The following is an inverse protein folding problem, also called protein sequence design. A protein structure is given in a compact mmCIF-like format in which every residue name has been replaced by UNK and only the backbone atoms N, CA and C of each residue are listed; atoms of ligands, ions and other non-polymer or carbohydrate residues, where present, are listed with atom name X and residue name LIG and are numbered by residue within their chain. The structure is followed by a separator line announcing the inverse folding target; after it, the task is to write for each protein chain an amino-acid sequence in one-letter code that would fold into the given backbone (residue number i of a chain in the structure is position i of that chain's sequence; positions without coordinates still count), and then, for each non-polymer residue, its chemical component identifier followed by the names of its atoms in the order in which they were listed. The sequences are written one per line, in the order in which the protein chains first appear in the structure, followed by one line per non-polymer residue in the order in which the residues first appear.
data_IF_773226699944
#
_entry.id   IF_773226699944
#
_cell.length_a   1.000
_cell.length_b   1.000
_cell.length_c   1.000
_cell.angle_alpha   90.00
_cell.angle_beta   90.00
_cell.angle_gamma   90.00
#
_symmetry.space_group_name_H-M   'P 1'
#
loop_
_entity.id
_entity.type
_entity.pdbx_description
1 polymer ?
#
# COMPACT_ATOMS: atom_id res chain seq x y z
N UNK A 1 5.96 -5.47 8.91
CA UNK A 1 7.36 -5.56 7.55
C UNK A 1 7.90 -4.48 6.96
N UNK A 2 9.31 -4.23 6.94
CA UNK A 2 9.83 -2.98 6.27
C UNK A 2 10.16 -4.09 4.83
N UNK A 3 9.98 -3.09 3.83
CA UNK A 3 10.95 -3.45 2.58
C UNK A 3 11.43 -2.61 2.07
N UNK A 4 12.66 -2.67 1.16
CA UNK A 4 13.22 -1.57 0.91
C UNK A 4 13.39 -1.54 -0.22
N UNK A 5 13.25 -0.51 -1.43
CA UNK A 5 13.22 -0.44 -2.99
C UNK A 5 14.75 -1.03 -2.81
N UNK A 6 14.90 -1.40 -4.52
CA UNK A 6 16.50 -2.46 -4.30
C UNK A 6 17.53 -1.09 -5.14
N UNK A 7 16.50 0.02 -5.31
CA UNK A 7 17.71 1.10 -6.09
C UNK A 7 17.53 2.47 -5.43
N UNK A 8 16.54 2.50 -4.44
CA UNK A 8 16.53 3.87 -3.65
C UNK A 8 16.34 3.29 -1.97
N UNK A 9 17.47 3.46 -1.20
CA UNK A 9 17.33 2.93 -0.13
C UNK A 9 16.26 4.00 0.86
N UNK A 10 16.08 5.35 0.16
CA UNK A 10 14.88 5.94 1.06
C UNK A 10 13.48 5.82 0.88
N UNK A 11 13.42 4.94 -0.11
CA UNK A 11 12.33 4.24 -0.66
C UNK A 11 11.91 3.10 -0.03
N UNK A 12 11.27 3.72 1.46
CA UNK A 12 10.91 2.40 2.39
C UNK A 12 9.38 2.25 1.74
N UNK A 13 8.85 0.64 2.25
CA UNK A 13 7.53 0.58 2.18
C UNK A 13 7.24 -0.50 3.75
N UNK A 14 6.43 -0.42 4.01
CA UNK A 14 5.64 -0.83 5.67
C UNK A 14 4.57 -1.78 5.27
N UNK A 15 4.81 -2.69 5.52
CA UNK A 15 3.30 -3.84 5.29
C UNK A 15 3.15 -4.34 6.80
N UNK A 16 1.82 -4.18 7.18
CA UNK A 16 1.10 -4.55 8.33
C UNK A 16 0.13 -5.36 7.92
N UNK A 17 0.30 -6.38 9.08
CA UNK A 17 -0.97 -7.32 9.55
C UNK A 17 -1.49 -7.13 10.58
N UNK A 18 -2.70 -6.30 10.76
CA UNK A 18 -3.60 -5.92 11.86
C UNK A 18 -3.87 -7.50 12.30
N UNK A 19 -3.60 -7.54 14.12
CA UNK A 19 -4.39 -9.12 14.57
C UNK A 19 -5.89 -9.09 14.99
N UNK A 20 -6.54 -7.56 14.48
CA UNK A 20 -7.60 -7.30 14.77
C UNK A 20 -8.81 -7.68 13.24
N UNK A 21 -9.32 -8.52 13.61
CA UNK A 21 -10.61 -8.47 12.23
C UNK A 21 -11.33 -7.47 12.06
N UNK A 22 -11.59 -6.23 12.60
CA UNK A 22 -11.95 -4.91 12.02
C UNK A 22 -10.97 -3.98 12.80
N UNK A 23 -10.12 -3.46 11.65
CA UNK A 23 -9.08 -2.48 12.21
C UNK A 23 -10.21 -1.20 12.28
N UNK A 24 -9.44 -0.46 13.73
CA UNK A 24 -9.83 0.60 14.01
C UNK A 24 -9.08 1.93 13.83
N UNK A 25 -9.32 3.48 14.84
CA UNK A 25 -8.45 4.31 14.50
C UNK A 25 -7.51 4.43 15.13
N UNK A 26 -7.09 3.76 16.41
CA UNK A 26 -6.17 3.62 17.33
C UNK A 26 -5.13 3.18 16.28
N UNK A 27 -5.41 1.62 16.32
CA UNK A 27 -4.17 0.72 14.88
C UNK A 27 -3.76 1.72 14.03
N UNK A 28 -4.95 2.14 13.19
CA UNK A 28 -4.16 3.02 11.97
C UNK A 28 -3.44 4.20 12.38
N UNK A 29 -3.55 5.15 13.77
CA UNK A 29 -2.92 5.92 14.10
C UNK A 29 -1.05 6.00 14.71
N UNK A 30 -1.47 4.23 15.13
CA UNK A 30 -0.23 3.78 15.97
C UNK A 30 0.82 3.47 14.48
N UNK A 31 0.20 2.94 13.84
CA UNK A 31 1.13 2.81 12.29
C UNK A 31 1.64 3.87 11.67
N UNK A 32 0.79 4.99 11.85
CA UNK A 32 1.14 6.36 10.74
C UNK A 32 2.44 6.96 11.97
N UNK A 33 2.30 7.00 13.30
CA UNK A 33 2.96 7.29 14.33
C UNK A 33 4.76 6.51 13.65
N UNK A 34 4.27 5.36 13.64
CA UNK A 34 5.72 4.40 13.14
C UNK A 34 6.33 4.72 12.13
N UNK A 35 5.28 4.73 11.20
CA UNK A 35 5.85 5.46 9.55
C UNK A 35 6.51 6.84 9.85
N UNK A 36 6.32 7.54 10.41
CA UNK A 36 6.54 8.95 10.61
C UNK A 36 7.99 9.23 11.27
N UNK A 37 8.19 8.06 12.47
CA UNK A 37 9.77 7.83 13.11
C UNK A 37 10.35 7.14 12.13
N UNK A 38 10.39 6.33 11.49
CA UNK A 38 11.29 6.34 10.60
C UNK A 38 11.08 6.89 9.15
N UNK A 39 10.57 8.01 9.05
CA UNK A 39 10.71 8.75 7.53
C UNK A 39 9.66 8.76 6.65
N UNK A 40 8.95 7.32 6.49
CA UNK A 40 8.53 6.73 5.12
C UNK A 40 7.07 6.77 5.26
N UNK A 41 6.78 6.91 3.68
CA UNK A 41 5.52 7.79 3.54
C UNK A 41 4.45 6.33 2.95
N UNK A 42 5.11 5.55 2.66
CA UNK A 42 4.04 4.51 1.97
C UNK A 42 4.13 3.39 2.72
N UNK A 43 2.67 2.45 2.82
CA UNK A 43 2.44 1.52 3.23
C UNK A 43 1.53 0.75 2.92
N UNK A 44 1.30 -0.51 2.84
CA UNK A 44 0.10 -1.44 2.59
C UNK A 44 -0.14 -2.16 4.20
N UNK A 45 -1.85 -1.95 4.07
CA UNK A 45 -2.61 -2.45 4.87
C UNK A 45 -3.07 -4.16 4.59
N UNK A 46 -2.86 -5.25 5.36
CA UNK A 46 -3.20 -6.10 4.59
C UNK A 46 -4.21 -6.59 6.10
N UNK A 47 -5.63 -6.64 5.44
CA UNK A 47 -6.63 -6.63 6.29
C UNK A 47 -7.39 -7.99 6.06
N UNK A 48 -8.30 -8.07 7.36
CA UNK A 48 -8.74 -9.39 7.42
C UNK A 48 -10.16 -9.17 7.18
N UNK A 49 -11.29 -10.38 7.02
CA UNK A 49 -12.89 -9.80 6.42
C UNK A 49 -13.69 -8.80 6.95
N UNK A 50 -13.42 -8.26 7.88
CA UNK A 50 -14.10 -7.14 8.61
C UNK A 50 -13.84 -5.74 8.55
N UNK A 51 -12.41 -5.65 7.56
CA UNK A 51 -11.79 -4.82 7.01
C UNK A 51 -11.40 -3.49 7.79
N UNK A 52 -11.76 -2.28 7.60
CA UNK A 52 -11.49 -1.05 8.34
C UNK A 52 -13.14 -0.58 9.02
N UNK A 53 -13.24 0.55 10.28
CA UNK A 53 -14.34 0.74 10.61
C UNK A 53 -14.17 2.16 9.57
N UNK A 54 -15.31 2.93 9.83
CA UNK A 54 -16.13 3.99 8.73
C UNK A 54 -15.14 4.90 8.83
N UNK A 55 -14.67 5.34 10.17
CA UNK A 55 -13.75 6.20 10.77
C UNK A 55 -12.29 6.28 10.26
N UNK A 56 -12.02 5.00 10.34
CA UNK A 56 -10.62 4.58 10.30
C UNK A 56 -10.41 4.88 8.48
N UNK A 57 -11.45 4.73 7.77
CA UNK A 57 -11.31 4.47 5.88
C UNK A 57 -11.22 5.85 6.24
N UNK A 58 -12.20 6.92 6.32
CA UNK A 58 -11.97 8.75 6.63
C UNK A 58 -10.69 8.79 6.51
N UNK A 59 -10.21 8.61 7.84
CA UNK A 59 -8.74 9.40 8.01
C UNK A 59 -7.76 8.62 7.14
N UNK A 60 -7.89 7.30 6.85
CA UNK A 60 -6.58 7.25 5.44
C UNK A 60 -7.38 8.19 4.27
N UNK A 61 -8.30 8.31 3.47
CA UNK A 61 -7.97 9.13 2.66
C UNK A 61 -8.27 10.67 3.10
N UNK A 62 -8.30 11.40 4.24
CA UNK A 62 -7.72 12.76 4.53
C UNK A 62 -6.12 13.24 4.50
N UNK A 63 -5.73 11.18 5.00
CA UNK A 63 -3.96 11.66 5.18
C UNK A 63 -3.60 10.82 3.75
N UNK A 64 -4.31 11.03 2.85
CA UNK A 64 -3.87 10.32 1.28
C UNK A 64 -3.06 11.81 1.03
N UNK A 65 -3.05 12.87 1.13
CA UNK A 65 -2.42 14.09 1.02
C UNK A 65 -1.15 13.93 1.52
N UNK A 66 -0.62 12.86 2.10
CA UNK A 66 0.98 13.03 2.96
C UNK A 66 1.49 11.54 2.76
N UNK A 67 0.56 10.52 3.18
CA UNK A 67 1.00 9.52 2.84
C UNK A 67 0.05 8.26 1.63
N UNK A 68 0.44 6.97 1.49
CA UNK A 68 0.10 6.40 0.34
C UNK A 68 0.00 4.87 1.35
N UNK A 69 -1.28 4.99 1.56
CA UNK A 69 -1.58 3.75 2.25
C UNK A 69 -2.78 3.11 1.39
N UNK A 70 -2.44 2.04 1.22
CA UNK A 70 -3.03 0.76 0.62
C UNK A 70 -3.89 -0.14 1.17
N UNK A 71 -4.59 -0.87 1.07
CA UNK A 71 -5.72 -2.11 1.69
C UNK A 71 -5.84 -2.83 0.45
N UNK A 72 -5.13 -4.02 0.97
CA UNK A 72 -5.72 -5.26 0.56
C UNK A 72 -6.76 -5.95 1.65
N UNK A 73 -7.15 -7.01 0.91
CA UNK A 73 -8.08 -7.66 1.85
C UNK A 73 -6.61 -9.27 2.02
N UNK A 74 -6.96 -10.04 3.07
CA UNK A 74 -6.03 -11.43 2.78
C UNK A 74 -6.62 -12.12 2.10
N UNK A 75 -8.03 -12.12 1.91
CA UNK A 75 -8.53 -13.41 0.59
C UNK A 75 -8.01 -12.67 -0.96
N UNK A 76 -7.62 -11.33 -0.76
CA UNK A 76 -7.13 -11.16 -2.81
C UNK A 76 -5.82 -11.33 -2.82
N UNK A 77 -4.79 -11.79 -1.42
CA UNK A 77 -3.72 -11.88 -1.60
C UNK A 77 -3.39 -13.47 -1.29
N UNK A 78 -3.93 -14.12 -1.21
CA UNK A 78 -3.83 -15.29 -1.47
C UNK A 78 -3.42 -16.29 -2.34
N UNK A 79 -3.62 -15.80 -4.02
CA UNK A 79 -3.34 -16.11 -5.32
C UNK A 79 -2.79 -14.66 -6.04
N UNK A 80 -1.50 -14.81 -6.22
CA UNK A 80 -0.75 -13.94 -7.16
C UNK A 80 -1.70 -14.58 -8.94
N UNK A 81 -2.82 -13.37 -9.05
CA UNK A 81 -2.97 -13.12 -9.88
C UNK A 81 -2.18 -12.55 -11.62
N UNK A 82 -1.35 -11.91 -11.24
CA UNK A 82 -0.21 -11.72 -12.41
C UNK A 82 0.45 -13.14 -12.82
N UNK A 83 0.47 -14.25 -12.01
CA UNK A 83 0.80 -15.83 -12.53
C UNK A 83 -0.75 -16.51 -13.43
N UNK A 84 -1.85 -15.95 -13.46
CA UNK A 84 -2.99 -16.61 -14.32
C UNK A 84 -2.89 -16.31 -15.58
N UNK A 85 -2.73 -17.67 -16.32
CA UNK A 85 -3.24 -17.33 -18.12
C UNK A 85 -3.65 -16.14 -18.66
N UNK A 86 -4.74 -15.51 -18.12
CA UNK A 86 -5.72 -14.94 -18.79
C UNK A 86 -5.13 -13.29 -18.63
N UNK A 87 -4.10 -13.20 -17.65
CA UNK A 87 -3.55 -11.80 -17.23
C UNK A 87 -1.91 -11.74 -17.58
N UNK A 88 -2.25 -10.93 -18.62
CA UNK A 88 -1.18 -10.03 -19.39
C UNK A 88 0.38 -9.74 -18.32
N UNK A 89 1.21 -9.78 -18.92
CA UNK A 89 2.41 -9.30 -18.15
C UNK A 89 2.22 -7.19 -18.28
N UNK A 90 2.38 -6.62 -17.04
CA UNK A 90 2.15 -5.43 -17.26
C UNK A 90 3.38 -4.47 -16.52
N UNK A 91 3.73 -3.93 -17.31
CA UNK A 91 4.98 -3.03 -17.33
C UNK A 91 4.91 -1.60 -17.04
N UNK A 92 5.49 -0.75 -15.86
CA UNK A 92 4.98 0.23 -15.32
C UNK A 92 6.00 1.35 -16.28
N UNK A 93 5.49 2.40 -17.23
CA UNK A 93 6.65 3.38 -17.99
C UNK A 93 6.81 3.56 -16.88
N UNK A 94 8.33 4.22 -17.40
CA UNK A 94 8.70 5.58 -16.64
C UNK A 94 8.43 6.79 -17.16
N UNK A 95 8.35 7.78 -16.39
CA UNK A 95 8.25 9.23 -17.45
C UNK A 95 8.85 9.60 -18.46
N UNK A 96 10.38 9.16 -18.63
CA UNK A 96 10.94 9.49 -20.11
C UNK A 96 10.58 8.35 -21.36
N UNK A 97 9.60 7.11 -21.45
CA UNK A 97 9.37 6.39 -22.06
C UNK A 97 7.90 7.24 -22.31
N UNK A 98 7.08 7.46 -20.98
CA UNK A 98 5.75 7.68 -21.19
C UNK A 98 5.60 9.26 -22.27
N UNK A 99 6.61 9.86 -22.35
CA UNK A 99 6.96 11.01 -22.96
C UNK A 99 7.12 10.83 -24.67
N UNK A 100 7.92 9.95 -24.59
CA UNK A 100 8.05 9.33 -26.18
C UNK A 100 6.75 8.96 -26.90
N UNK A 101 5.96 7.79 -26.06
CA UNK A 101 5.05 7.21 -26.38
C UNK A 101 4.11 8.42 -26.82
N UNK A 102 3.68 9.89 -26.28
CA UNK A 102 2.95 10.54 -25.73
C UNK A 102 3.34 11.34 -27.94
N UNK A 103 4.74 11.79 -27.99
CA UNK A 103 5.65 12.31 -28.98
C UNK A 103 5.26 11.64 -30.69
N UNK A 104 4.62 10.51 -30.35
CA UNK A 104 4.49 9.35 -31.25
C UNK A 104 2.68 9.34 -31.99
#
# INVERSE_FOLDING_TARGET
MVVNHGEDPADMLYVFFPEEEKVNMKTVRAYLNQMQQDSTYRAILVLQEKGLTPSAKTAIVELSCKYTLESFFENELMVNITEHQLVPQHNVLTQEEKKELLER
#
